data_IF_191794780746
#
_entry.id   IF_191794780746
#
_cell.length_a   1.000
_cell.length_b   1.000
_cell.length_c   1.000
_cell.angle_alpha   90.00
_cell.angle_beta   90.00
_cell.angle_gamma   90.00
#
_symmetry.space_group_name_H-M   'P 1'
#
loop_
_entity.id
_entity.type
_entity.pdbx_description
1 polymer ?
#
# COMPACT_ATOMS: atom_id res chain seq x y z
N UNK A 1 20.25 66.11 17.91
CA UNK A 1 19.66 65.07 18.66
C UNK A 1 18.17 64.89 17.66
N UNK A 2 18.30 63.96 16.99
CA UNK A 2 16.80 62.49 17.36
C UNK A 2 17.23 62.12 15.87
N UNK A 3 18.23 60.98 16.50
CA UNK A 3 17.42 59.87 15.49
C UNK A 3 16.29 58.80 15.77
N UNK A 4 16.01 58.86 14.84
CA UNK A 4 14.65 58.32 14.15
C UNK A 4 15.18 56.73 14.21
N UNK A 5 15.39 55.76 14.66
CA UNK A 5 15.75 54.20 14.39
C UNK A 5 14.49 53.59 13.20
N UNK A 6 15.00 54.08 12.01
CA UNK A 6 14.96 52.79 10.84
C UNK A 6 14.78 51.59 11.28
N UNK A 7 13.41 50.65 11.76
CA UNK A 7 13.04 49.51 10.66
C UNK A 7 13.52 48.77 10.56
N UNK A 8 13.14 48.15 11.27
CA UNK A 8 13.07 46.46 11.02
C UNK A 8 13.39 46.06 9.74
N UNK A 9 14.36 46.19 8.92
CA UNK A 9 14.49 44.84 8.09
C UNK A 9 14.89 43.69 7.89
N UNK A 10 13.76 43.14 8.43
CA UNK A 10 13.17 42.00 7.85
C UNK A 10 14.07 40.79 7.15
N UNK A 11 14.76 39.85 8.10
CA UNK A 11 14.28 38.24 8.00
C UNK A 11 14.49 38.15 6.60
N UNK A 12 15.13 37.50 6.07
CA UNK A 12 16.02 36.52 5.50
C UNK A 12 16.97 35.42 6.26
N UNK A 13 16.79 35.24 6.95
CA UNK A 13 17.23 33.80 7.94
C UNK A 13 17.27 32.70 6.71
N UNK A 14 17.65 32.56 5.03
CA UNK A 14 17.83 31.57 5.11
C UNK A 14 18.70 30.34 5.43
N UNK A 15 17.67 29.48 7.09
CA UNK A 15 19.02 28.91 7.18
C UNK A 15 17.91 27.73 5.81
N UNK A 16 19.59 27.35 5.76
CA UNK A 16 19.57 26.18 4.57
C UNK A 16 19.78 25.06 5.53
N UNK A 17 18.48 24.66 6.34
CA UNK A 17 18.33 23.54 6.41
C UNK A 17 18.34 22.67 5.51
N UNK A 18 19.83 22.36 5.07
CA UNK A 18 19.93 21.32 4.61
C UNK A 18 19.53 20.04 5.37
N UNK A 19 17.97 19.92 4.79
CA UNK A 19 17.71 18.80 5.34
C UNK A 19 17.61 17.61 4.10
N UNK A 20 19.14 16.45 5.05
CA UNK A 20 19.48 15.60 4.22
C UNK A 20 18.40 14.62 3.36
N UNK A 21 17.96 14.85 1.99
CA UNK A 21 16.84 14.07 1.30
C UNK A 21 17.85 12.69 1.16
N UNK A 22 16.20 11.79 1.72
CA UNK A 22 16.60 10.41 1.91
C UNK A 22 16.89 9.58 0.76
N UNK A 23 17.15 8.80 0.58
CA UNK A 23 17.01 8.12 -0.75
C UNK A 23 16.38 6.77 -0.55
N UNK A 24 15.97 6.26 -2.14
CA UNK A 24 14.78 5.44 -2.27
C UNK A 24 15.01 4.02 -0.65
N UNK A 25 16.51 3.51 -1.07
CA UNK A 25 16.61 2.76 0.42
C UNK A 25 15.66 3.27 1.71
N UNK A 26 16.32 4.30 1.90
CA UNK A 26 16.12 4.58 3.43
C UNK A 26 14.33 4.53 3.30
N UNK A 27 13.40 5.59 2.15
CA UNK A 27 12.04 5.12 2.39
C UNK A 27 11.81 3.37 2.89
N UNK A 28 12.46 2.71 1.60
CA UNK A 28 12.15 1.36 2.08
C UNK A 28 12.34 0.40 3.13
N UNK A 29 12.93 0.89 3.54
CA UNK A 29 13.74 0.34 5.36
C UNK A 29 12.77 1.02 6.26
N UNK A 30 12.26 2.15 6.07
CA UNK A 30 11.50 3.09 7.56
C UNK A 30 9.75 2.36 6.67
N UNK A 31 9.45 2.38 5.46
CA UNK A 31 8.31 1.60 5.26
C UNK A 31 8.23 0.15 6.27
N UNK A 32 9.14 -0.37 5.84
CA UNK A 32 9.67 -1.99 6.22
C UNK A 32 9.35 -1.82 8.28
N UNK A 33 9.83 -0.60 8.41
CA UNK A 33 10.06 -0.60 10.35
C UNK A 33 8.53 -0.43 11.05
N UNK A 34 7.59 0.36 9.85
CA UNK A 34 6.40 0.68 9.89
C UNK A 34 5.69 -0.45 9.82
N UNK A 35 5.82 -1.12 9.04
CA UNK A 35 4.65 -2.76 8.94
C UNK A 35 4.93 -3.22 9.92
N UNK A 36 6.22 -3.96 9.97
CA UNK A 36 6.67 -4.06 11.64
C UNK A 36 5.84 -3.72 12.72
N UNK A 37 5.38 -2.31 13.01
CA UNK A 37 4.91 -1.83 13.70
C UNK A 37 3.36 -2.41 13.50
N UNK A 38 2.86 -2.44 12.29
CA UNK A 38 1.48 -2.22 12.31
C UNK A 38 0.86 -0.94 12.13
N UNK A 39 1.90 0.11 11.55
CA UNK A 39 1.35 1.39 11.63
C UNK A 39 1.29 1.74 9.84
N UNK A 40 0.22 1.18 9.53
CA UNK A 40 -0.33 0.80 8.50
C UNK A 40 -0.42 2.32 7.55
N UNK A 41 -0.96 3.58 8.27
CA UNK A 41 -0.96 4.87 7.65
C UNK A 41 0.70 5.31 7.22
N UNK A 42 1.62 5.17 8.54
CA UNK A 42 3.04 5.91 8.10
C UNK A 42 4.04 4.50 7.05
N UNK A 43 3.82 3.26 7.11
CA UNK A 43 4.20 2.39 6.06
C UNK A 43 3.84 2.72 4.99
N UNK A 44 2.33 3.00 4.49
CA UNK A 44 2.11 3.37 3.03
C UNK A 44 2.61 4.82 2.82
N UNK A 45 2.23 5.75 3.58
CA UNK A 45 2.72 7.22 3.36
C UNK A 45 4.52 6.97 2.88
N UNK A 46 5.59 6.13 2.99
CA UNK A 46 7.22 5.95 3.01
C UNK A 46 6.91 5.41 1.57
N UNK A 47 6.06 3.84 1.83
CA UNK A 47 6.03 3.16 -0.15
C UNK A 47 5.70 4.79 -1.00
N UNK A 48 4.84 5.60 -0.94
CA UNK A 48 4.18 6.74 -1.79
C UNK A 48 5.16 7.30 -2.35
N UNK A 49 6.02 7.89 -0.80
CA UNK A 49 7.74 8.57 -1.50
C UNK A 49 8.12 8.13 -2.26
N UNK A 50 8.47 6.62 -2.46
CA UNK A 50 9.24 5.71 -3.07
C UNK A 50 9.00 5.98 -4.52
N UNK A 51 7.53 5.98 -4.95
CA UNK A 51 6.82 5.61 -6.07
C UNK A 51 6.91 7.52 -6.70
N UNK A 52 6.34 8.40 -5.65
CA UNK A 52 6.55 10.14 -6.33
C UNK A 52 8.13 10.21 -6.56
N UNK A 53 8.90 9.60 -6.00
CA UNK A 53 10.51 10.41 -6.03
C UNK A 53 11.23 9.55 -6.89
N UNK A 54 11.39 8.36 -6.59
CA UNK A 54 11.92 7.18 -7.57
C UNK A 54 10.74 6.72 -8.74
N UNK A 55 10.59 7.27 -9.53
CA UNK A 55 9.81 6.57 -10.44
C UNK A 55 9.88 5.33 -11.24
N UNK A 56 11.72 5.11 -11.01
CA UNK A 56 11.83 3.91 -11.93
C UNK A 56 13.13 3.55 -11.15
N UNK A 57 12.96 3.21 -9.71
CA UNK A 57 14.05 3.01 -8.60
C UNK A 57 13.44 1.41 -8.50
N UNK A 58 14.87 1.06 -7.78
CA UNK A 58 15.02 -0.31 -7.57
C UNK A 58 13.86 -1.59 -6.44
N UNK A 59 13.28 -0.12 -5.82
CA UNK A 59 12.23 -0.43 -4.97
C UNK A 59 10.68 0.00 -5.60
N UNK A 60 10.55 0.67 -6.13
CA UNK A 60 9.59 1.13 -7.02
C UNK A 60 8.28 -0.10 -7.14
N UNK A 61 8.54 -1.14 -8.05
CA UNK A 61 7.69 -1.72 -8.19
C UNK A 61 7.10 -2.35 -7.26
N UNK A 62 8.11 -2.84 -5.84
CA UNK A 62 7.44 -3.54 -4.80
C UNK A 62 6.54 -2.37 -4.19
N UNK A 63 7.27 -1.08 -4.44
CA UNK A 63 6.41 0.09 -3.41
C UNK A 63 5.01 0.32 -4.10
N UNK A 64 4.76 0.38 -4.75
CA UNK A 64 3.62 -0.07 -5.69
C UNK A 64 2.10 -1.04 -5.33
N UNK A 65 3.14 -2.10 -5.39
CA UNK A 65 2.58 -3.28 -4.70
C UNK A 65 2.24 -3.24 -3.26
N UNK A 66 2.63 -2.33 -2.55
CA UNK A 66 2.61 -2.83 -1.30
C UNK A 66 1.48 -1.38 -0.40
N UNK A 67 1.49 -0.37 -1.45
CA UNK A 67 0.24 0.65 -1.26
C UNK A 67 -0.82 -0.30 -1.52
N UNK A 68 -0.52 -0.99 -2.52
CA UNK A 68 -2.54 -1.74 -2.95
C UNK A 68 -2.70 -2.28 -1.69
N UNK A 69 -1.73 -3.42 -1.47
CA UNK A 69 -1.69 -4.47 -0.01
C UNK A 69 -2.40 -4.09 1.02
N UNK A 70 -1.76 -2.67 1.72
CA UNK A 70 -1.82 -2.29 3.03
C UNK A 70 -3.34 -1.33 2.60
N UNK A 71 -3.59 -0.75 1.79
CA UNK A 71 -5.36 -0.08 1.69
C UNK A 71 -6.16 -1.03 1.44
N UNK A 72 -5.80 -2.55 0.78
CA UNK A 72 -6.76 -3.39 0.76
C UNK A 72 -7.06 -4.70 1.83
N UNK A 73 -5.92 -4.74 2.44
CA UNK A 73 -5.99 -5.65 3.88
C UNK A 73 -5.68 -5.01 5.18
N UNK A 74 -5.71 -3.98 5.25
CA UNK A 74 -5.60 -2.74 6.51
C UNK A 74 -6.53 -1.83 6.60
N UNK A 75 -6.15 -0.86 5.94
CA UNK A 75 -7.43 0.04 5.84
C UNK A 75 -8.38 0.08 5.53
N UNK A 76 -8.96 -0.83 4.30
CA UNK A 76 -9.94 -0.42 3.79
C UNK A 76 -10.42 0.45 2.52
N UNK A 77 -9.60 0.59 1.98
CA UNK A 77 -9.53 1.58 1.03
C UNK A 77 -9.48 0.81 0.03
N UNK A 78 -10.53 0.88 -0.56
CA UNK A 78 -10.15 -0.33 -1.89
C UNK A 78 -9.78 0.24 -3.31
N UNK A 79 -10.51 1.97 -2.96
CA UNK A 79 -10.68 2.71 -4.76
C UNK A 79 -8.82 2.95 -4.23
N UNK A 80 -8.45 3.02 -3.36
CA UNK A 80 -6.57 3.24 -3.88
C UNK A 80 -5.72 1.76 -3.37
N UNK A 81 -6.57 0.97 -3.02
CA UNK A 81 -5.80 -0.09 -3.12
C UNK A 81 -5.70 -0.32 -4.93
N UNK A 82 -6.93 -0.67 -5.44
CA UNK A 82 -7.90 -0.36 -6.97
C UNK A 82 -6.17 0.32 -7.86
N UNK A 83 -6.23 1.52 -7.52
CA UNK A 83 -5.63 2.20 -8.58
C UNK A 83 -4.18 1.93 -8.32
N UNK A 84 -3.24 1.39 -7.16
CA UNK A 84 -1.81 1.08 -7.18
C UNK A 84 -1.82 -0.16 -7.61
N UNK A 85 -2.73 -1.11 -7.55
CA UNK A 85 -2.51 -2.71 -8.09
C UNK A 85 -2.88 -2.32 -9.86
N UNK A 86 -3.68 -1.43 -10.19
CA UNK A 86 -3.77 -1.30 -11.66
C UNK A 86 -2.49 -0.53 -12.05
N UNK A 87 -1.73 0.35 -11.44
CA UNK A 87 -0.64 1.04 -11.89
C UNK A 87 0.45 -0.29 -11.86
N UNK A 88 0.65 -0.79 -10.93
CA UNK A 88 1.53 -1.88 -10.85
C UNK A 88 1.36 -2.73 -11.99
N UNK A 89 0.64 -3.80 -12.30
CA UNK A 89 0.29 -4.27 -13.47
C UNK A 89 0.61 -3.73 -14.90
N UNK A 90 -0.28 -2.17 -15.04
CA UNK A 90 0.60 -1.75 -16.12
C UNK A 90 1.52 -1.46 -16.62
N UNK A 91 2.28 -1.21 -15.28
CA UNK A 91 3.95 -0.64 -15.20
C UNK A 91 5.20 -1.86 -15.61
N UNK A 92 4.74 -2.92 -14.50
CA UNK A 92 5.41 -4.27 -14.76
C UNK A 92 4.36 -5.35 -14.84
N UNK A 93 3.88 -5.86 -15.73
CA UNK A 93 3.01 -6.93 -16.22
C UNK A 93 3.92 -8.39 -16.20
N UNK A 94 5.06 -8.41 -16.18
CA UNK A 94 5.77 -9.68 -16.22
C UNK A 94 6.65 -9.88 -14.36
N UNK A 95 6.35 -9.01 -13.72
CA UNK A 95 6.86 -8.94 -12.55
C UNK A 95 6.43 -10.26 -11.98
N UNK A 96 7.18 -10.85 -10.84
CA UNK A 96 6.58 -12.26 -10.46
C UNK A 96 5.47 -11.70 -9.21
N UNK A 97 4.90 -10.94 -8.91
CA UNK A 97 3.53 -10.47 -8.55
C UNK A 97 2.54 -10.07 -9.29
N UNK A 98 2.71 -9.99 -10.51
CA UNK A 98 1.90 -9.54 -11.48
C UNK A 98 0.52 -10.42 -11.38
N UNK A 99 0.49 -11.62 -11.00
CA UNK A 99 -0.65 -12.46 -10.89
C UNK A 99 -1.09 -12.04 -9.74
N UNK A 100 -0.58 -11.61 -8.48
CA UNK A 100 -0.57 -11.35 -7.06
C UNK A 100 -1.72 -10.32 -7.18
N UNK A 101 -0.99 -9.49 -7.71
CA UNK A 101 -1.39 -7.84 -7.80
C UNK A 101 -3.18 -7.78 -8.32
N UNK A 102 -3.09 -8.92 -9.83
CA UNK A 102 -4.31 -9.12 -10.75
C UNK A 102 -5.48 -10.03 -9.42
N UNK A 103 -4.83 -10.76 -8.90
CA UNK A 103 -5.84 -11.42 -7.72
C UNK A 103 -6.15 -10.68 -6.63
N UNK A 104 -5.39 -9.80 -5.89
CA UNK A 104 -6.33 -8.89 -4.99
C UNK A 104 -7.04 -7.89 -5.59
N UNK A 105 -6.86 -7.71 -6.58
CA UNK A 105 -7.40 -6.37 -7.60
C UNK A 105 -9.51 -6.85 -8.00
N UNK A 106 -9.02 -8.32 -7.81
CA UNK A 106 -10.27 -9.01 -8.09
C UNK A 106 -11.13 -9.58 -7.06
N UNK A 107 -10.44 -9.58 -5.63
CA UNK A 107 -10.82 -10.57 -4.48
C UNK A 107 -10.51 -9.18 -3.59
N UNK A 108 -10.03 -8.14 -3.52
CA UNK A 108 -9.94 -7.54 -2.46
C UNK A 108 -11.64 -7.05 -2.06
N UNK A 109 -12.09 -6.89 -0.83
CA UNK A 109 -13.33 -6.92 0.24
C UNK A 109 -14.70 -7.73 -0.31
N UNK A 110 -13.94 -8.95 -0.46
CA UNK A 110 -14.87 -9.82 -0.92
C UNK A 110 -14.77 -10.49 0.79
N UNK A 111 -16.35 -11.26 1.07
CA UNK A 111 -16.71 -12.22 1.92
C UNK A 111 -15.56 -13.54 1.36
N UNK A 112 -15.23 -13.71 2.34
CA UNK A 112 -15.34 -15.54 2.28
C UNK A 112 -16.04 -16.20 2.16
N UNK A 113 -17.24 -16.13 1.90
CA UNK A 113 -18.71 -16.54 1.15
C UNK A 113 -18.53 -16.60 -0.49
N UNK A 114 -18.09 -15.34 -0.86
CA UNK A 114 -18.24 -15.43 -2.22
C UNK A 114 -17.08 -15.98 -2.26
N UNK A 115 -15.86 -16.25 -2.39
CA UNK A 115 -14.92 -16.71 -3.00
C UNK A 115 -15.49 -18.18 -3.98
N UNK A 116 -14.72 -18.11 -5.26
CA UNK A 116 -15.49 -19.19 -6.16
C UNK A 116 -14.77 -19.99 -5.93
N UNK A 117 -13.67 -20.37 -5.23
CA UNK A 117 -12.90 -21.79 -4.75
C UNK A 117 -13.30 -22.56 -3.80
N UNK A 118 -14.47 -21.74 -3.13
CA UNK A 118 -15.16 -22.66 -1.44
C UNK A 118 -16.34 -22.82 -2.16
N UNK A 119 -17.16 -22.37 -3.13
CA UNK A 119 -18.16 -23.12 -4.07
C UNK A 119 -18.50 -24.22 -4.08
N UNK A 120 -17.11 -24.92 -4.70
CA UNK A 120 -17.27 -26.25 -5.03
C UNK A 120 -17.17 -27.01 -4.24
N UNK A 121 -16.52 -26.93 -2.80
CA UNK A 121 -16.45 -27.81 -1.28
C UNK A 121 -17.32 -27.95 -1.34
N UNK A 122 -18.60 -27.27 -0.57
CA UNK A 122 -19.83 -27.06 0.04
C UNK A 122 -21.28 -27.77 -0.24
N UNK A 123 -20.79 -28.12 -1.31
CA UNK A 123 -21.84 -29.19 -2.21
C UNK A 123 -21.39 -31.05 -2.02
N UNK A 124 -20.38 -31.14 -1.39
CA UNK A 124 -20.30 -32.42 -0.82
C UNK A 124 -20.83 -33.02 0.53
N UNK A 125 -20.68 -31.71 1.64
CA UNK A 125 -20.47 -32.45 3.10
C UNK A 125 -22.45 -32.67 2.51
N UNK A 126 -23.63 -31.99 2.40
CA UNK A 126 -24.95 -31.74 2.32
C UNK A 126 -25.67 -33.18 1.90
N UNK A 127 -25.07 -34.19 0.98
CA UNK A 127 -25.58 -34.94 1.04
C UNK A 127 -25.33 -36.72 1.94
N UNK A 128 -24.58 -36.52 2.64
CA UNK A 128 -24.13 -37.59 3.20
C UNK A 128 -25.02 -38.07 4.66
N UNK A 129 -25.81 -37.69 4.91
CA UNK A 129 -26.78 -37.94 5.98
C UNK A 129 -28.46 -37.49 6.35
N UNK A 130 -28.65 -38.39 4.54
CA UNK A 130 -30.29 -38.54 5.31
C UNK A 130 -30.68 -39.89 4.63
N UNK A 131 -30.07 -40.93 4.98
CA UNK A 131 -30.21 -42.26 4.64
C UNK A 131 -29.83 -43.43 5.98
N UNK A 132 -30.13 -43.82 7.55
CA UNK A 132 -30.20 -44.80 8.03
C UNK A 132 -30.92 -44.43 9.41
N UNK A 133 -32.04 -44.54 8.86
CA UNK A 133 -33.35 -45.16 9.68
C UNK A 133 -34.55 -45.83 9.21
N UNK A 134 -34.04 -47.05 8.49
CA UNK A 134 -35.52 -48.08 8.51
C UNK A 134 -34.91 -49.17 8.04
N UNK A 135 -35.63 -50.14 10.04
CA UNK A 135 -35.53 -51.25 9.65
C UNK A 135 -33.84 -52.05 10.18
#
# INVERSE_FOLDING_TARGET
>A
MKHRAIGVLLIIGVLFACSKKLGEKDYYDLANQYMAKEDWKQAEAYFEKIVQEFPNGMYTSKALFMVGFINANYLNNYDKAREYYQKFIDRYPNHELADDAKYELENMGKNIDDLPFLKDETLQEGQAKVDETTQ
#
